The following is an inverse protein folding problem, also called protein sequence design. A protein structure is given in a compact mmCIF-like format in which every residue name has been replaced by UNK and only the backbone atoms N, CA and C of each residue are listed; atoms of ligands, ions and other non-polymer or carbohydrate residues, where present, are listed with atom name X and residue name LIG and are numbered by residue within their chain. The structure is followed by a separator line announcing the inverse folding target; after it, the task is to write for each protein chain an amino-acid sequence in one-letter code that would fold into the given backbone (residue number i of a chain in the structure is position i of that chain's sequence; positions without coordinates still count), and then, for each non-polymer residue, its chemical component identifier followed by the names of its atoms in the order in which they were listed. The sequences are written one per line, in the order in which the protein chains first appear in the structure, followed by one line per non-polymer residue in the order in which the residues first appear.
data_IF_862189079249
#
_entry.id   IF_862189079249
#
_cell.length_a   1.000
_cell.length_b   1.000
_cell.length_c   1.000
_cell.angle_alpha   90.00
_cell.angle_beta   90.00
_cell.angle_gamma   90.00
#
_symmetry.space_group_name_H-M   'P 1'
#
loop_
_entity.id
_entity.type
_entity.pdbx_description
1 polymer ?
#
# COMPACT_ATOMS: atom_id res chain seq x y z
N UNK A 1 18.70 1.63 7.03
CA UNK A 1 17.54 1.25 7.67
C UNK A 1 16.63 0.85 6.84
N UNK A 2 15.84 -0.54 6.95
CA UNK A 2 15.04 -0.78 6.21
C UNK A 2 13.42 -0.88 7.08
N UNK A 3 12.61 -0.83 6.63
CA UNK A 3 11.11 -0.13 7.23
C UNK A 3 10.09 -1.42 5.97
N UNK A 4 9.74 -2.31 7.25
CA UNK A 4 8.44 -3.19 6.57
C UNK A 4 7.22 -1.87 6.90
N UNK A 5 6.24 -2.26 6.26
CA UNK A 5 5.18 -1.56 6.88
C UNK A 5 4.09 -2.57 6.21
N UNK A 6 2.59 -2.80 6.74
CA UNK A 6 1.65 -3.44 6.39
C UNK A 6 0.31 -2.39 6.52
N UNK A 7 -0.55 -2.65 4.98
CA UNK A 7 -1.89 -1.52 5.00
C UNK A 7 -3.11 -2.44 5.16
N UNK A 8 -3.91 -2.48 5.77
CA UNK A 8 -5.07 -2.98 5.37
C UNK A 8 -5.86 -1.76 5.41
N UNK A 9 -6.92 -2.36 3.60
CA UNK A 9 -7.19 -1.15 2.84
C UNK A 9 -8.84 -1.72 2.68
N UNK A 10 -9.93 -0.96 3.04
CA UNK A 10 -11.33 -1.22 2.77
C UNK A 10 -11.59 -0.22 1.18
N UNK A 11 -12.02 -1.19 0.19
CA UNK A 11 -12.72 -1.19 -0.82
C UNK A 11 -14.08 -0.98 -1.37
N UNK A 12 -14.43 0.18 -0.38
CA UNK A 12 -16.24 -0.03 -0.26
C UNK A 12 -16.74 0.15 -1.44
N UNK A 13 -16.20 1.00 -2.34
CA UNK A 13 -17.15 0.79 -3.63
C UNK A 13 -16.49 -0.32 -4.76
N UNK A 14 -16.16 -0.99 -4.56
CA UNK A 14 -15.80 -2.27 -5.70
C UNK A 14 -17.21 -3.42 -5.66
N UNK A 15 -17.18 -3.62 -6.85
CA UNK A 15 -18.30 -5.13 -7.22
C UNK A 15 -17.45 -6.33 -8.11
N UNK A 16 -16.41 -6.20 -8.10
CA UNK A 16 -15.74 -7.64 -8.53
C UNK A 16 -14.47 -7.32 -7.96
N UNK A 17 -13.75 -8.91 -8.21
CA UNK A 17 -12.63 -9.14 -8.37
C UNK A 17 -11.81 -8.48 -8.98
N UNK A 18 -12.34 -8.75 -10.61
CA UNK A 18 -11.35 -7.97 -11.75
C UNK A 18 -11.58 -6.56 -11.07
N UNK A 19 -12.55 -5.74 -10.89
CA UNK A 19 -12.93 -4.50 -10.83
C UNK A 19 -11.38 -3.88 -10.02
N UNK A 20 -11.29 -4.66 -8.29
CA UNK A 20 -10.77 -4.55 -7.43
C UNK A 20 -8.92 -5.16 -7.69
N UNK A 21 -8.60 -5.67 -8.78
CA UNK A 21 -7.31 -5.97 -9.71
C UNK A 21 -7.05 -5.19 -10.03
N UNK A 22 -7.39 -4.50 -11.26
CA UNK A 22 -7.64 -3.21 -11.78
C UNK A 22 -7.26 -1.69 -11.24
N UNK A 23 -7.77 -2.24 -9.98
CA UNK A 23 -7.15 -0.91 -8.97
C UNK A 23 -6.04 -0.91 -8.31
N UNK A 24 -5.79 -1.98 -8.05
CA UNK A 24 -4.85 -2.29 -6.92
C UNK A 24 -3.62 -2.19 -8.27
N UNK A 25 -3.31 -2.76 -9.31
CA UNK A 25 -2.54 -2.93 -10.15
C UNK A 25 -2.23 -1.79 -10.44
N UNK A 26 -3.00 -0.70 -10.97
CA UNK A 26 -2.88 1.00 -11.38
C UNK A 26 -1.91 1.06 -10.11
N UNK A 27 -2.25 1.11 -8.74
CA UNK A 27 -2.11 1.56 -7.64
C UNK A 27 -0.71 1.13 -7.33
N UNK A 28 -0.20 -0.27 -7.49
CA UNK A 28 0.55 -0.50 -7.02
C UNK A 28 1.94 -0.26 -8.62
N UNK A 29 1.98 -0.18 -9.14
CA UNK A 29 2.64 0.54 -10.35
C UNK A 29 3.10 1.65 -10.14
N UNK A 30 2.05 2.43 -10.05
CA UNK A 30 2.12 3.98 -9.51
C UNK A 30 3.33 4.42 -8.54
N UNK A 31 3.02 3.24 -7.72
CA UNK A 31 3.80 3.70 -6.35
C UNK A 31 5.21 3.15 -6.66
N UNK A 32 5.71 2.10 -7.44
CA UNK A 32 6.38 1.79 -7.89
C UNK A 32 7.61 1.86 -8.59
N UNK A 33 7.17 3.12 -9.24
CA UNK A 33 7.74 4.56 -10.10
C UNK A 33 7.62 5.45 -9.10
N UNK A 34 7.20 6.05 -8.59
CA UNK A 34 7.24 7.19 -7.48
C UNK A 34 8.16 7.17 -6.37
N UNK A 35 8.19 5.70 -5.96
CA UNK A 35 9.06 4.87 -4.90
C UNK A 35 10.12 3.97 -5.08
N UNK A 36 11.01 4.07 -4.16
CA UNK A 36 12.02 2.75 -4.61
C UNK A 36 11.62 1.61 -3.29
N UNK A 37 10.43 1.11 -3.58
CA UNK A 37 10.19 0.02 -2.79
C UNK A 37 9.45 -1.23 -3.13
N UNK A 38 9.96 -2.54 -2.78
CA UNK A 38 9.00 -3.69 -2.87
C UNK A 38 8.03 -3.74 -2.23
N UNK A 39 6.71 -4.05 -3.21
CA UNK A 39 5.30 -3.87 -2.81
C UNK A 39 4.04 -5.25 -3.23
N UNK A 40 3.69 -5.58 -2.39
CA UNK A 40 2.62 -6.73 -2.75
C UNK A 40 1.36 -6.46 -1.92
N UNK A 41 0.03 -7.50 -2.49
CA UNK A 41 -1.04 -7.97 -2.15
C UNK A 41 -0.45 -9.13 -0.94
N UNK A 42 -0.18 -9.08 -0.23
CA UNK A 42 0.04 -10.39 1.30
C UNK A 42 -0.98 -10.81 1.22
N UNK A 43 -2.39 -10.36 1.07
CA UNK A 43 -3.46 -11.02 1.92
C UNK A 43 -4.50 -10.67 1.26
N UNK A 44 -5.89 -11.28 1.42
CA UNK A 44 -7.07 -11.08 0.97
C UNK A 44 -7.20 -10.70 -0.26
N UNK A 45 -6.58 -11.99 -1.08
CA UNK A 45 -6.57 -11.77 -2.54
C UNK A 45 -8.03 -12.28 -3.33
N UNK A 46 -8.77 -12.73 -2.71
CA UNK A 46 -9.93 -13.10 -2.99
C UNK A 46 -11.23 -12.36 -2.62
N UNK A 47 -10.79 -11.38 -1.55
CA UNK A 47 -11.80 -10.54 -1.33
C UNK A 47 -11.72 -9.48 -1.87
N UNK A 48 -13.59 -9.07 -2.10
CA UNK A 48 -13.81 -7.82 -3.35
C UNK A 48 -13.32 -6.77 -2.42
N UNK A 49 -14.00 -6.34 -1.26
CA UNK A 49 -13.88 -5.37 -0.63
C UNK A 49 -12.62 -4.84 0.40
N UNK A 50 -12.02 -5.87 0.63
CA UNK A 50 -10.78 -5.34 1.47
C UNK A 50 -8.88 -6.27 0.68
N UNK A 51 -8.62 -5.17 0.92
CA UNK A 51 -6.63 -5.79 0.35
C UNK A 51 -5.63 -5.54 1.72
N UNK A 52 -4.72 -6.68 1.49
CA UNK A 52 -3.33 -6.38 2.72
C UNK A 52 -2.39 -5.97 2.07
N UNK A 53 -1.72 -4.83 1.98
CA UNK A 53 -0.64 -4.43 0.93
C UNK A 53 0.72 -4.76 2.14
N UNK A 54 2.39 -5.16 1.76
CA UNK A 54 3.02 -5.48 2.17
C UNK A 54 3.99 -4.66 1.55
N UNK A 55 4.84 -3.88 2.42
CA UNK A 55 5.78 -2.92 1.54
C UNK A 55 7.13 -3.14 2.23
N UNK A 56 8.17 -2.89 1.77
CA UNK A 56 9.57 -2.79 1.98
C UNK A 56 10.11 -1.81 1.66
N UNK A 57 10.97 -1.19 2.15
CA UNK A 57 11.80 0.26 1.65
C UNK A 57 13.35 0.15 2.57
N UNK A 58 14.17 1.04 1.87
CA UNK A 58 15.26 0.78 2.00
C UNK A 58 15.20 2.46 2.38
N UNK A 59 16.13 3.47 3.52
CA UNK A 59 16.53 4.12 3.16
C UNK A 59 17.75 4.35 4.10
N UNK A 60 18.58 5.72 3.82
CA UNK A 60 20.15 6.07 4.86
C UNK A 60 19.46 6.37 6.25
N UNK A 61 18.36 6.90 6.64
CA UNK A 61 17.98 8.00 7.60
C UNK A 61 16.32 6.99 8.07
N UNK A 62 16.00 6.66 9.38
CA UNK A 62 15.31 6.34 9.94
C UNK A 62 13.90 7.52 9.32
N UNK A 63 14.13 8.98 9.68
CA UNK A 63 13.44 9.97 9.42
C UNK A 63 12.52 9.85 7.84
N UNK A 64 13.28 9.22 6.70
CA UNK A 64 13.14 9.58 5.34
C UNK A 64 12.18 8.25 5.17
N UNK A 65 12.53 7.06 5.65
CA UNK A 65 12.06 6.16 5.37
C UNK A 65 10.63 6.25 6.35
N UNK A 66 10.28 7.19 7.10
CA UNK A 66 9.05 6.76 8.03
C UNK A 66 8.29 8.12 6.92
N UNK A 67 8.72 9.19 6.46
CA UNK A 67 8.22 10.13 5.39
C UNK A 67 7.48 9.51 4.19
N UNK A 68 8.55 8.62 3.02
CA UNK A 68 7.65 7.90 2.43
C UNK A 68 6.90 6.81 2.48
N UNK A 69 6.87 6.83 3.33
CA UNK A 69 5.71 5.70 4.16
C UNK A 69 4.44 6.63 4.17
N UNK A 70 4.89 7.99 5.06
CA UNK A 70 3.22 8.24 4.90
C UNK A 70 2.97 8.85 3.59
N UNK A 71 3.91 9.66 2.65
CA UNK A 71 4.00 9.95 1.90
C UNK A 71 3.17 8.83 0.83
N UNK A 72 3.58 7.27 0.55
CA UNK A 72 3.17 6.90 -0.01
C UNK A 72 0.84 6.15 0.50
N UNK A 73 1.54 6.44 2.07
CA UNK A 73 -0.88 6.35 2.63
C UNK A 73 -1.28 8.12 2.01
N UNK A 74 -0.79 8.44 2.05
CA UNK A 74 -1.59 10.04 1.53
C UNK A 74 -1.48 9.96 -0.21
N UNK A 75 -0.75 9.45 -0.58
CA UNK A 75 -1.28 9.08 -2.42
C UNK A 75 -1.68 7.71 -2.69
N UNK A 76 -1.93 7.11 -2.19
CA UNK A 76 -3.36 6.26 -2.28
C UNK A 76 -4.48 6.79 -1.78
N UNK A 77 -5.02 7.50 -0.51
CA UNK A 77 -5.99 8.06 -0.22
C UNK A 77 -6.35 9.18 -1.03
N UNK A 78 -5.64 9.85 -1.53
CA UNK A 78 -6.03 11.01 -2.41
C UNK A 78 -6.10 10.43 -3.99
N UNK A 79 -5.96 9.37 -4.27
CA UNK A 79 -6.39 9.11 -5.45
C UNK A 79 -7.06 7.92 -5.77
N UNK A 80 -7.31 7.30 -4.83
CA UNK A 80 -8.12 6.15 -5.11
C UNK A 80 -9.46 6.18 -3.87
N UNK A 81 -10.47 5.45 -3.87
CA UNK A 81 -11.77 5.60 -3.43
C UNK A 81 -11.26 4.50 -2.21
N UNK A 82 -10.50 4.61 -1.41
CA UNK A 82 -9.87 3.53 -1.04
C UNK A 82 -9.78 4.02 0.92
N UNK A 83 -10.00 3.38 1.95
CA UNK A 83 -9.36 3.41 3.26
C UNK A 83 -8.66 2.99 3.57
N UNK A 84 -7.61 3.08 3.97
CA UNK A 84 -6.14 2.75 5.02
C UNK A 84 -6.71 2.53 6.55
N UNK A 85 -7.62 1.31 6.56
CA UNK A 85 -7.71 1.06 8.04
C UNK A 85 -7.28 0.19 9.26
N UNK A 86 -5.91 -0.05 8.63
CA UNK A 86 -4.98 -0.33 9.81
C UNK A 86 -3.70 -0.36 8.98
N UNK A 87 -2.69 0.11 10.08
CA UNK A 87 -1.51 0.37 9.47
C UNK A 87 -0.16 -0.32 10.59
N UNK A 88 0.45 -1.59 10.08
CA UNK A 88 1.35 -2.17 11.30
C UNK A 88 3.26 -1.50 10.72
N UNK A 89 4.02 -1.09 11.27
CA UNK A 89 4.97 -1.29 10.76
C UNK A 89 6.44 -1.25 11.93
N UNK A 90 7.15 -1.78 10.90
CA UNK A 90 8.82 -2.40 12.21
C UNK A 90 9.84 -2.31 11.05
N UNK A 91 11.16 -1.63 11.77
CA UNK A 91 12.09 -1.40 11.15
C UNK A 91 12.84 -2.43 11.29
N UNK A 92 13.65 -3.38 10.93
CA UNK A 92 14.33 -4.28 10.24
C UNK A 92 15.90 -4.49 10.84
#
# INVERSE_FOLDING_TARGET
MILFFELELKLPYTNSLKEKRNILKSMLEKIKRRYNVSVIESDAQDNINRSRLSFVLISLYQNNAVSQMQEILQFIEENYEVEVIDIIKEFL
#
